data_IF_286271884707
#
_entry.id   IF_286271884707
#
_cell.length_a   1.000
_cell.length_b   1.000
_cell.length_c   1.000
_cell.angle_alpha   90.00
_cell.angle_beta   90.00
_cell.angle_gamma   90.00
#
_symmetry.space_group_name_H-M   'P 1'
#
loop_
_entity.id
_entity.type
_entity.pdbx_description
1 polymer ?
#
# COMPACT_ATOMS: atom_id res chain seq x y z
N UNK A 1 17.01 13.85 -48.66
CA UNK A 1 17.16 13.23 -50.14
C UNK A 1 16.82 13.68 -51.23
N UNK A 2 15.69 14.77 -51.41
CA UNK A 2 15.32 15.35 -52.73
C UNK A 2 16.45 16.20 -52.79
N UNK A 3 16.78 17.34 -51.66
CA UNK A 3 17.95 18.37 -52.01
C UNK A 3 19.42 17.39 -52.50
N UNK A 4 19.33 15.85 -52.47
CA UNK A 4 20.62 15.44 -52.90
C UNK A 4 20.45 15.04 -54.10
N UNK A 5 19.59 14.51 -54.97
CA UNK A 5 19.07 14.02 -56.23
C UNK A 5 18.76 15.67 -57.07
N UNK A 6 18.78 16.98 -56.50
CA UNK A 6 18.80 18.62 -57.08
C UNK A 6 20.09 19.07 -57.52
N UNK A 7 20.93 18.31 -56.52
CA UNK A 7 22.83 18.79 -56.63
C UNK A 7 22.88 17.89 -57.36
N UNK A 8 22.59 16.22 -57.28
CA UNK A 8 23.36 15.33 -58.21
C UNK A 8 23.27 15.68 -59.88
N UNK A 9 21.99 16.69 -59.99
CA UNK A 9 22.36 17.41 -61.60
C UNK A 9 23.49 18.11 -61.58
N UNK A 10 24.38 18.25 -62.88
CA UNK A 10 25.47 19.12 -63.05
C UNK A 10 25.09 20.10 -63.74
N UNK A 11 23.90 20.62 -63.57
CA UNK A 11 23.30 21.89 -64.53
C UNK A 11 22.66 22.82 -62.82
N UNK A 12 23.39 23.60 -63.21
CA UNK A 12 23.01 24.49 -61.69
C UNK A 12 21.71 25.64 -62.34
N UNK A 13 21.66 25.87 -63.30
CA UNK A 13 20.58 26.52 -63.84
C UNK A 13 18.87 26.09 -63.92
N UNK A 14 19.30 24.81 -63.82
CA UNK A 14 17.85 24.51 -63.48
C UNK A 14 17.55 23.83 -61.92
N UNK A 15 18.62 24.53 -61.42
CA UNK A 15 18.22 24.15 -59.72
C UNK A 15 16.67 24.74 -59.21
N UNK A 16 16.87 26.29 -59.07
CA UNK A 16 15.73 26.63 -58.96
C UNK A 16 14.28 26.51 -59.12
N UNK A 17 14.35 25.69 -60.55
CA UNK A 17 13.11 25.04 -61.23
C UNK A 17 12.68 23.84 -60.73
N UNK A 18 13.70 22.84 -60.22
CA UNK A 18 13.96 21.91 -59.20
C UNK A 18 13.36 21.87 -57.77
N UNK A 19 13.33 23.08 -57.09
CA UNK A 19 13.91 23.28 -56.00
C UNK A 19 11.97 24.10 -55.58
N UNK A 20 11.57 24.35 -57.01
CA UNK A 20 10.19 24.67 -56.71
C UNK A 20 9.09 23.47 -57.29
N UNK A 21 9.77 22.67 -57.50
CA UNK A 21 8.73 21.72 -58.32
C UNK A 21 8.38 20.89 -57.09
N UNK A 22 7.14 20.19 -56.85
CA UNK A 22 7.08 19.12 -55.92
C UNK A 22 8.31 18.42 -55.38
N UNK A 23 7.92 17.87 -54.56
CA UNK A 23 8.94 16.53 -53.98
C UNK A 23 8.50 15.09 -54.87
N UNK A 24 9.28 14.12 -55.22
CA UNK A 24 8.88 12.78 -55.86
C UNK A 24 7.80 11.87 -54.91
N UNK A 25 7.26 11.36 -55.86
CA UNK A 25 6.25 10.59 -54.41
C UNK A 25 6.93 9.82 -53.64
N UNK A 26 8.08 9.02 -53.88
CA UNK A 26 8.73 8.46 -52.98
C UNK A 26 9.34 8.87 -51.62
N UNK A 27 9.48 10.32 -51.74
CA UNK A 27 9.90 11.40 -50.55
C UNK A 27 8.09 11.54 -50.10
N UNK A 28 7.45 12.01 -50.50
CA UNK A 28 6.23 11.76 -50.21
C UNK A 28 5.56 11.14 -49.08
N UNK A 29 6.07 9.29 -49.56
CA UNK A 29 5.76 8.13 -48.82
C UNK A 29 6.48 7.93 -47.66
N UNK A 30 7.78 8.33 -48.00
CA UNK A 30 8.63 8.42 -46.64
C UNK A 30 8.46 9.18 -45.56
N UNK A 31 8.09 10.53 -45.89
CA UNK A 31 7.50 11.34 -45.02
C UNK A 31 6.25 10.76 -44.52
N UNK A 32 5.23 10.40 -44.69
CA UNK A 32 4.33 9.79 -44.65
C UNK A 32 4.47 8.84 -43.77
N UNK A 33 4.85 7.72 -44.05
CA UNK A 33 5.29 6.57 -43.33
C UNK A 33 5.40 7.08 -41.96
N UNK A 34 7.21 8.23 -41.90
CA UNK A 34 7.29 8.92 -40.82
C UNK A 34 6.23 9.39 -39.79
N UNK A 35 5.43 10.26 -40.20
CA UNK A 35 4.49 10.78 -39.33
C UNK A 35 3.50 9.76 -39.13
N UNK A 36 3.07 8.54 -39.45
CA UNK A 36 2.23 7.65 -39.51
C UNK A 36 2.65 7.19 -38.38
N UNK A 37 4.69 6.38 -37.95
CA UNK A 37 5.30 6.22 -36.87
C UNK A 37 5.16 6.84 -36.03
N UNK A 38 4.94 8.66 -36.00
CA UNK A 38 5.32 9.59 -34.57
C UNK A 38 3.58 9.62 -34.24
N UNK A 39 2.99 9.25 -35.41
CA UNK A 39 1.33 9.27 -34.80
C UNK A 39 1.19 7.81 -34.08
N UNK A 40 1.96 6.68 -34.59
CA UNK A 40 1.53 5.52 -33.45
C UNK A 40 2.13 5.76 -32.03
N UNK A 41 3.23 6.53 -32.15
CA UNK A 41 4.66 5.92 -31.04
C UNK A 41 3.57 7.42 -29.85
N UNK A 42 3.25 8.58 -30.40
CA UNK A 42 2.31 9.45 -29.30
C UNK A 42 1.09 8.65 -29.11
N UNK A 43 0.11 7.80 -29.52
CA UNK A 43 -0.69 7.22 -29.23
C UNK A 43 -0.33 5.95 -28.30
N UNK A 44 1.01 5.51 -28.34
CA UNK A 44 1.39 4.64 -27.19
C UNK A 44 1.87 4.87 -25.84
N UNK A 45 2.45 6.29 -26.28
CA UNK A 45 3.07 7.22 -25.07
C UNK A 45 1.51 7.44 -24.07
N UNK A 46 0.64 7.90 -25.40
CA UNK A 46 -0.39 8.55 -23.96
C UNK A 46 -1.28 7.44 -23.36
N UNK A 47 -1.57 5.63 -24.39
CA UNK A 47 -2.10 5.07 -23.58
C UNK A 47 -1.34 4.40 -22.39
N UNK A 48 0.42 4.53 -22.49
CA UNK A 48 0.79 3.88 -21.22
C UNK A 48 0.81 4.89 -20.42
N UNK A 49 0.95 6.13 -20.65
CA UNK A 49 0.45 7.06 -19.19
C UNK A 49 -0.72 7.04 -18.99
N UNK A 50 -1.83 7.29 -19.96
CA UNK A 50 -3.18 6.80 -18.84
C UNK A 50 -3.26 5.68 -18.07
N UNK A 51 -2.43 4.30 -18.72
CA UNK A 51 -2.54 3.22 -17.64
C UNK A 51 -1.63 3.16 -16.23
N UNK A 52 -0.52 4.23 -16.55
CA UNK A 52 0.38 4.57 -15.23
C UNK A 52 -0.37 5.15 -14.46
N UNK A 53 -1.57 6.39 -15.02
CA UNK A 53 -2.34 7.21 -13.73
C UNK A 53 -3.36 6.20 -13.40
N UNK A 54 -4.20 5.69 -14.19
CA UNK A 54 -4.89 4.46 -13.41
C UNK A 54 -4.14 3.44 -12.54
N UNK A 55 -3.06 3.30 -12.58
CA UNK A 55 -2.17 2.42 -11.44
C UNK A 55 -2.25 3.32 -9.98
N UNK A 56 -1.29 4.31 -10.19
CA UNK A 56 -1.21 5.33 -9.24
C UNK A 56 -2.53 5.73 -9.01
N UNK A 57 -3.72 6.23 -9.20
CA UNK A 57 -5.26 6.50 -8.89
C UNK A 57 -5.44 5.17 -7.72
N UNK A 58 -5.36 3.74 -8.34
CA UNK A 58 -5.34 2.69 -7.90
C UNK A 58 -4.79 2.71 -5.86
N UNK A 59 -3.76 2.88 -6.40
CA UNK A 59 -2.79 2.58 -5.02
C UNK A 59 -3.51 3.97 -4.18
N UNK A 60 -3.23 5.18 -4.77
CA UNK A 60 -3.90 6.06 -3.74
C UNK A 60 -4.67 6.01 -2.81
N UNK A 61 -6.49 5.04 -3.51
CA UNK A 61 -7.26 4.28 -3.19
C UNK A 61 -6.99 3.70 -2.27
N UNK A 62 -5.92 2.69 -2.69
CA UNK A 62 -5.17 1.39 -1.35
C UNK A 62 -5.02 1.93 0.33
N UNK A 63 -4.14 3.21 -0.18
CA UNK A 63 -3.66 3.90 0.85
C UNK A 63 -4.80 4.35 1.74
N UNK A 64 -5.64 5.26 1.02
CA UNK A 64 -6.72 5.78 2.39
C UNK A 64 -7.52 4.68 2.91
N UNK A 65 -7.81 3.16 2.22
CA UNK A 65 -8.32 2.03 2.48
C UNK A 65 -7.27 1.28 4.17
N UNK A 66 -6.44 1.57 3.78
CA UNK A 66 -5.20 1.27 4.77
C UNK A 66 -4.89 2.11 5.60
N UNK A 67 -5.45 3.69 5.65
CA UNK A 67 -5.56 4.32 6.88
C UNK A 67 -6.50 4.07 7.51
N UNK A 68 -7.65 4.04 6.66
CA UNK A 68 -8.86 3.64 7.74
C UNK A 68 -8.93 2.28 8.34
N UNK A 69 -8.22 1.94 7.98
CA UNK A 69 -8.31 -0.18 8.87
C UNK A 69 -7.45 0.34 9.59
N UNK A 70 -6.54 1.17 9.57
CA UNK A 70 -5.45 1.32 10.82
C UNK A 70 -6.19 2.04 12.10
N UNK A 71 -7.09 3.31 11.45
CA UNK A 71 -7.78 3.80 12.67
C UNK A 71 -8.97 2.96 13.16
N UNK A 72 -9.48 2.36 12.68
CA UNK A 72 -10.18 1.05 13.41
C UNK A 72 -9.32 0.07 13.95
N UNK A 73 -8.29 -0.13 13.61
CA UNK A 73 -7.16 -1.16 14.69
C UNK A 73 -7.42 -0.60 16.01
N UNK A 74 -6.74 1.03 15.72
CA UNK A 74 -6.18 1.75 17.09
C UNK A 74 -7.33 2.01 17.89
N UNK A 75 -8.36 2.33 17.55
CA UNK A 75 -9.62 2.38 18.57
C UNK A 75 -10.47 0.86 18.86
N UNK A 76 -9.75 -0.46 18.27
CA UNK A 76 -9.85 -1.60 19.40
C UNK A 76 -9.02 -2.11 20.02
N UNK A 77 -7.58 -0.89 20.12
CA UNK A 77 -6.86 -1.48 21.12
C UNK A 77 -6.90 -0.13 22.06
N UNK A 78 -8.20 0.53 21.80
CA UNK A 78 -7.86 1.88 22.82
C UNK A 78 -9.43 0.87 23.45
N UNK A 79 -10.23 0.44 23.18
CA UNK A 79 -11.51 -0.18 23.63
C UNK A 79 -10.94 -1.28 24.50
N UNK A 80 -9.73 -1.91 24.31
CA UNK A 80 -9.60 -3.68 25.22
C UNK A 80 -7.98 -3.01 26.09
N UNK A 81 -7.59 -1.44 25.75
CA UNK A 81 -6.54 -1.45 26.98
C UNK A 81 -7.92 -0.75 28.16
N UNK A 82 -8.75 0.09 27.72
CA UNK A 82 -9.86 0.56 28.95
C UNK A 82 -10.33 -1.20 29.51
N UNK A 83 -11.03 -1.87 28.67
CA UNK A 83 -11.48 -3.14 29.55
C UNK A 83 -10.35 -3.39 30.38
N UNK A 84 -9.06 -3.80 29.82
CA UNK A 84 -7.98 -4.28 30.66
C UNK A 84 -7.95 -3.28 32.33
N UNK A 85 -7.73 -1.86 31.85
CA UNK A 85 -8.08 -1.09 33.01
C UNK A 85 -9.60 -0.87 33.96
N UNK A 86 -10.01 -0.83 33.73
CA UNK A 86 -11.53 -1.55 34.15
C UNK A 86 -11.54 -2.69 35.24
N UNK A 87 -11.36 -3.64 34.75
CA UNK A 87 -10.50 -5.18 35.21
C UNK A 87 -9.74 -5.07 35.98
N UNK A 88 -8.76 -4.14 35.76
CA UNK A 88 -7.65 -3.96 36.61
C UNK A 88 -7.98 -3.36 38.00
N UNK A 89 -8.69 -2.40 38.24
CA UNK A 89 -9.42 -1.24 39.00
C UNK A 89 -10.71 -2.39 39.99
N UNK A 90 -11.57 -3.41 38.55
CA UNK A 90 -12.12 -3.86 39.89
C UNK A 90 -11.87 -5.17 40.75
N UNK A 91 -10.66 -5.86 40.41
CA UNK A 91 -9.50 -6.55 41.04
C UNK A 91 -8.89 -6.02 42.52
N UNK A 92 -8.37 -4.62 41.91
CA UNK A 92 -7.46 -3.63 43.37
C UNK A 92 -8.95 -3.63 43.98
N UNK A 93 -9.96 -3.25 43.74
CA UNK A 93 -11.60 -2.82 44.79
C UNK A 93 -12.02 -4.22 45.62
N UNK A 94 -11.81 -4.87 44.82
CA UNK A 94 -11.85 -6.59 45.58
C UNK A 94 -11.10 -7.13 46.61
N UNK A 95 -10.19 -6.77 46.28
CA UNK A 95 -8.48 -6.79 47.47
C UNK A 95 -8.74 -5.63 48.57
N UNK A 96 -9.13 -4.81 47.95
CA UNK A 96 -9.43 -3.77 49.55
C UNK A 96 -10.48 -4.71 50.27
N UNK A 97 -11.56 -4.87 49.68
CA UNK A 97 -13.02 -5.37 50.45
C UNK A 97 -12.38 -6.98 51.21
N UNK A 98 -11.43 -7.79 50.93
CA UNK A 98 -10.83 -8.26 51.62
C UNK A 98 -10.44 -8.27 53.01
N UNK A 99 -11.14 -8.13 54.13
CA UNK A 99 -11.01 -7.85 55.52
C UNK A 99 -10.38 -9.07 55.82
N UNK A 100 -8.78 -9.35 55.59
CA UNK A 100 -8.16 -10.71 56.64
C UNK A 100 -8.51 -9.79 57.86
N UNK A 101 -9.00 -11.70 58.86
CA UNK A 101 -9.05 -11.36 60.22
C UNK A 101 -7.30 -11.24 60.69
N UNK A 102 -7.32 -10.71 62.23
CA UNK A 102 -5.96 -10.09 62.64
C UNK A 102 -5.56 -11.83 62.64
N UNK A 103 -4.27 -11.75 62.52
CA UNK A 103 -3.52 -13.50 62.93
C UNK A 103 -3.66 -13.93 63.97
N UNK A 104 -3.93 -12.99 65.01
CA UNK A 104 -3.87 -13.35 66.81
C UNK A 104 -5.55 -13.64 66.89
N UNK A 105 -6.46 -13.54 65.66
CA UNK A 105 -7.60 -13.82 65.75
C UNK A 105 -7.92 -15.20 65.38
N UNK A 106 -7.07 -15.82 64.71
CA UNK A 106 -6.96 -17.10 63.82
C UNK A 106 -6.03 -18.11 64.66
N UNK A 107 -7.18 -18.79 65.52
CA UNK A 107 -6.81 -19.72 66.36
C UNK A 107 -5.96 -20.90 65.77
N UNK A 108 -4.89 -21.66 66.44
CA UNK A 108 -4.21 -22.04 65.56
C UNK A 108 -4.95 -24.04 65.45
N UNK A 109 -5.49 -23.85 63.93
CA UNK A 109 -6.09 -25.53 63.16
C UNK A 109 -5.14 -26.74 63.44
N UNK A 110 -3.75 -26.38 64.32
CA UNK A 110 -2.84 -28.11 64.46
C UNK A 110 -3.29 -27.99 65.97
N UNK A 111 -3.75 -27.52 66.83
CA UNK A 111 -4.47 -27.93 68.36
C UNK A 111 -5.53 -28.58 68.63
N UNK A 112 -6.16 -28.67 67.09
CA UNK A 112 -7.60 -30.06 67.50
C UNK A 112 -7.01 -30.99 66.28
N UNK A 113 -5.86 -30.80 65.88
CA UNK A 113 -5.68 -32.63 64.62
C UNK A 113 -5.40 -33.96 65.90
N UNK A 114 -6.07 -34.55 65.68
CA UNK A 114 -6.06 -35.73 66.37
C UNK A 114 -5.66 -36.84 65.19
N UNK A 115 -4.45 -37.74 65.46
CA UNK A 115 -4.24 -39.01 64.41
C UNK A 115 -5.15 -40.21 64.35
N UNK A 116 -6.08 -40.18 63.30
CA UNK A 116 -7.05 -41.22 63.21
C UNK A 116 -5.33 -42.75 63.41
N UNK A 117 -6.41 -43.23 63.61
CA UNK A 117 -5.47 -45.08 63.52
C UNK A 117 -6.00 -45.39 62.24
N UNK A 118 -4.72 -45.51 61.42
CA UNK A 118 -4.79 -46.68 60.53
C UNK A 118 -5.34 -47.71 60.31
N UNK A 119 -6.72 -48.08 60.52
CA UNK A 119 -7.46 -49.42 60.33
C UNK A 119 -7.64 -50.14 58.93
N UNK A 120 -6.63 -49.45 57.89
CA UNK A 120 -6.76 -50.18 56.60
C UNK A 120 -5.19 -51.28 56.13
N UNK A 121 -4.68 -50.79 57.74
CA UNK A 121 -3.09 -51.92 57.45
C UNK A 121 -2.87 -52.47 59.10
N UNK A 122 -3.84 -52.88 59.28
CA UNK A 122 -3.49 -54.15 60.61
C UNK A 122 -3.20 -55.38 59.70
#
# INVERSE_FOLDING_TARGET
MWANDVTHNLDRSTWDDLISAPPPSRILELLRASDSRVEAHLNRLRQSTRTALTCMNGCIAEVNILRRDWEAYDRRLEDYEQSLRSRKEMIEASLDDINLPDPSEVGDSMEHIENVEDLEHQ
#
